data_IF_015224146676
#
_entry.id   IF_015224146676
#
_cell.length_a   1.000
_cell.length_b   1.000
_cell.length_c   1.000
_cell.angle_alpha   90.00
_cell.angle_beta   90.00
_cell.angle_gamma   90.00
#
_symmetry.space_group_name_H-M   'P 1'
#
loop_
_entity.id
_entity.type
_entity.pdbx_description
1 polymer ?
#
# COMPACT_ATOMS: atom_id res chain seq x y z
N UNK A 1 2.26 -20.12 14.18
CA UNK A 1 2.41 -18.44 13.80
C UNK A 1 1.88 -17.64 13.71
N UNK A 2 2.76 -16.47 14.28
CA UNK A 2 1.67 -15.12 13.65
C UNK A 2 1.48 -15.11 11.74
N UNK A 3 0.09 -14.74 11.86
CA UNK A 3 -0.70 -14.50 10.51
C UNK A 3 0.92 -13.31 9.67
N UNK A 4 1.55 -12.38 10.61
CA UNK A 4 2.34 -11.82 9.68
C UNK A 4 3.74 -11.39 10.18
N UNK A 5 4.29 -13.00 10.13
CA UNK A 5 5.87 -12.95 9.92
C UNK A 5 6.54 -12.17 9.12
N UNK A 6 6.07 -12.18 7.81
CA UNK A 6 6.61 -11.23 7.03
C UNK A 6 7.03 -9.23 7.41
N UNK A 7 6.12 -9.06 8.36
CA UNK A 7 6.18 -7.98 8.42
C UNK A 7 6.64 -7.70 10.09
N UNK A 8 6.84 -8.52 10.59
CA UNK A 8 7.57 -8.38 12.05
C UNK A 8 8.99 -8.93 12.41
N UNK A 9 9.17 -10.63 12.48
CA UNK A 9 10.25 -11.76 12.53
C UNK A 9 11.47 -11.22 10.60
N UNK A 10 10.28 -11.45 9.99
CA UNK A 10 11.06 -11.64 8.49
C UNK A 10 10.94 -10.02 7.83
N UNK A 11 10.65 -8.77 8.70
CA UNK A 11 10.72 -7.88 7.89
C UNK A 11 11.88 -7.09 6.82
N UNK A 12 12.84 -7.96 7.62
CA UNK A 12 14.73 -7.52 6.61
C UNK A 12 14.24 -8.04 5.40
N UNK A 13 13.24 -9.63 5.27
CA UNK A 13 13.24 -9.68 4.04
C UNK A 13 12.02 -9.17 2.71
N UNK A 14 11.64 -7.98 3.70
CA UNK A 14 10.60 -7.33 2.73
C UNK A 14 10.80 -6.92 1.44
N UNK A 15 12.10 -5.96 1.49
CA UNK A 15 12.35 -5.27 0.38
C UNK A 15 13.35 -6.42 -0.41
N UNK A 16 13.90 -7.38 0.09
CA UNK A 16 13.79 -8.03 -1.15
C UNK A 16 12.74 -8.86 -1.86
N UNK A 17 11.91 -8.96 -1.12
CA UNK A 17 10.09 -9.02 -1.93
C UNK A 17 9.76 -8.39 -2.81
N UNK A 18 10.19 -7.10 -2.69
CA UNK A 18 9.79 -5.82 -3.40
C UNK A 18 10.27 -5.44 -4.34
N UNK A 19 11.72 -6.20 -4.24
CA UNK A 19 13.11 -5.73 -5.13
C UNK A 19 12.65 -5.54 -6.44
N UNK A 20 12.01 -5.71 -7.37
CA UNK A 20 10.86 -5.37 -8.59
C UNK A 20 10.09 -4.44 -8.50
N UNK A 21 10.17 -3.57 -7.67
CA UNK A 21 8.95 -2.57 -7.60
C UNK A 21 9.98 -0.91 -7.76
N UNK A 22 9.60 -0.49 -8.89
CA UNK A 22 9.94 0.72 -8.92
C UNK A 22 9.09 1.72 -8.26
N UNK A 23 9.60 2.07 -6.89
CA UNK A 23 9.50 3.03 -6.34
C UNK A 23 9.21 4.45 -6.57
N UNK A 24 10.59 4.73 -7.76
CA UNK A 24 10.93 5.98 -7.83
C UNK A 24 9.76 6.21 -8.92
N UNK A 25 9.15 5.35 -9.83
CA UNK A 25 8.56 6.00 -10.72
C UNK A 25 7.18 5.79 -10.52
N UNK A 26 6.87 4.94 -9.23
CA UNK A 26 5.59 5.02 -8.79
C UNK A 26 5.20 6.91 -7.88
N UNK A 27 6.36 7.00 -7.45
CA UNK A 27 6.41 8.42 -6.56
C UNK A 27 6.57 9.47 -7.29
N UNK A 28 7.34 9.48 -8.41
CA UNK A 28 6.58 10.30 -9.90
C UNK A 28 5.55 10.51 -10.02
N UNK A 29 4.45 9.59 -10.60
CA UNK A 29 3.67 9.68 -11.15
C UNK A 29 2.71 9.63 -9.86
N UNK A 30 2.84 9.25 -9.19
CA UNK A 30 1.65 10.44 -8.02
C UNK A 30 2.11 11.74 -7.35
N UNK A 31 3.71 11.99 -7.44
CA UNK A 31 3.57 13.82 -7.70
C UNK A 31 3.11 14.60 -8.59
N UNK A 32 2.95 13.94 -9.90
CA UNK A 32 2.27 14.33 -10.98
C UNK A 32 0.33 14.56 -10.69
N UNK A 33 0.51 13.22 -9.94
CA UNK A 33 -1.13 13.24 -9.97
C UNK A 33 -1.86 14.44 -8.61
N UNK A 34 -0.64 14.51 -7.69
CA UNK A 34 -0.73 15.51 -6.85
C UNK A 34 -0.51 17.09 -7.35
N UNK A 35 0.17 17.49 -8.32
CA UNK A 35 -0.06 18.99 -8.84
C UNK A 35 -1.07 18.91 -9.76
N UNK A 36 -1.39 17.98 -10.12
CA UNK A 36 -2.63 17.88 -11.10
C UNK A 36 -3.94 18.45 -10.53
N UNK A 37 -4.37 17.59 -9.50
CA UNK A 37 -5.67 17.66 -9.03
C UNK A 37 -5.18 18.33 -7.06
N UNK A 38 -4.35 18.19 -6.87
CA UNK A 38 -4.44 18.78 -5.30
C UNK A 38 -4.34 20.28 -5.31
N UNK A 39 -3.90 20.51 -3.82
CA UNK A 39 -4.60 22.26 -3.23
C UNK A 39 -2.84 22.36 -3.73
N UNK A 40 -1.60 22.02 -3.64
CA UNK A 40 -0.45 22.66 -4.40
C UNK A 40 0.62 22.41 -3.06
N UNK A 41 0.16 21.94 -1.82
CA UNK A 41 0.84 22.05 -0.77
C UNK A 41 1.69 20.71 -1.08
N UNK A 42 2.36 20.49 0.08
CA UNK A 42 3.95 20.15 0.34
C UNK A 42 3.82 19.15 1.85
N UNK A 43 2.92 18.74 2.47
CA UNK A 43 2.49 17.95 3.46
C UNK A 43 2.52 16.86 3.11
N UNK A 44 3.10 15.55 3.17
CA UNK A 44 2.85 14.37 2.96
C UNK A 44 2.60 13.42 4.23
N UNK A 45 1.92 12.30 4.03
CA UNK A 45 1.82 10.89 4.82
C UNK A 45 1.74 9.83 3.63
N UNK A 46 2.71 8.74 4.16
CA UNK A 46 2.32 7.09 3.49
C UNK A 46 1.61 6.69 4.67
N UNK A 47 0.16 6.29 4.24
CA UNK A 47 0.27 5.38 5.27
C UNK A 47 0.23 3.60 5.11
N UNK A 48 0.48 2.92 5.79
CA UNK A 48 1.28 1.81 5.73
C UNK A 48 2.35 1.35 5.09
N UNK A 49 3.58 2.47 5.61
CA UNK A 49 4.30 3.24 4.93
C UNK A 49 5.76 1.67 4.83
N UNK A 50 5.25 0.80 5.33
CA UNK A 50 6.04 -0.54 5.57
C UNK A 50 8.02 0.24 5.39
N UNK A 51 8.94 -0.16 5.13
CA UNK A 51 10.21 0.16 5.02
C UNK A 51 10.59 1.53 4.81
N UNK A 52 9.39 2.36 4.28
CA UNK A 52 9.53 3.98 3.69
C UNK A 52 10.43 4.36 2.70
N UNK A 53 9.92 3.28 1.53
CA UNK A 53 11.08 3.65 0.34
C UNK A 53 10.05 4.51 -0.66
N UNK A 54 8.63 5.01 -0.52
CA UNK A 54 8.49 5.81 -1.23
C UNK A 54 8.47 7.77 -0.52
N UNK A 55 8.85 7.60 0.87
CA UNK A 55 9.08 8.22 1.75
C UNK A 55 10.19 9.37 1.61
N UNK A 56 11.22 8.24 1.25
CA UNK A 56 12.60 8.89 0.65
C UNK A 56 12.59 9.34 -0.95
N UNK A 57 11.83 8.80 -1.95
CA UNK A 57 11.27 9.71 -2.65
C UNK A 57 10.35 10.78 -2.83
N UNK A 58 9.72 11.03 -2.15
CA UNK A 58 8.81 11.86 -2.02
C UNK A 58 9.70 13.04 -0.80
N UNK A 59 10.49 13.06 -0.11
CA UNK A 59 11.67 13.81 0.30
C UNK A 59 12.41 14.64 -0.38
N UNK A 60 13.04 13.93 -1.40
CA UNK A 60 13.42 14.27 -2.67
C UNK A 60 13.39 14.86 -3.94
N UNK A 61 11.84 15.08 -3.49
CA UNK A 61 10.26 15.97 -4.20
C UNK A 61 10.30 17.19 -3.86
N UNK A 62 11.44 17.60 -2.47
CA UNK A 62 10.73 18.51 -1.77
C UNK A 62 9.86 18.42 -0.55
N UNK A 63 8.86 17.20 -0.56
CA UNK A 63 7.47 17.10 0.64
C UNK A 63 8.30 17.31 1.63
N UNK A 64 7.42 17.60 2.80
CA UNK A 64 7.38 17.43 4.29
C UNK A 64 7.20 15.80 4.90
N UNK A 65 8.04 14.63 4.46
CA UNK A 65 6.99 13.99 4.23
C UNK A 65 7.32 13.19 5.77
N UNK A 66 6.35 12.30 6.25
CA UNK A 66 5.91 11.83 7.18
C UNK A 66 5.92 9.77 7.16
N UNK A 67 5.21 9.27 7.66
CA UNK A 67 5.25 7.53 7.37
C UNK A 67 4.24 7.22 8.89
N UNK A 68 3.38 6.34 8.33
CA UNK A 68 2.83 5.31 9.59
C UNK A 68 2.96 4.17 8.97
N UNK A 69 2.69 2.92 10.01
CA UNK A 69 1.96 1.88 10.13
C UNK A 69 2.29 1.19 11.16
N UNK A 70 1.32 -0.18 11.11
CA UNK A 70 1.21 -0.82 12.50
C UNK A 70 2.37 -1.29 12.91
N UNK A 71 3.42 -1.67 12.62
CA UNK A 71 4.39 -2.89 12.68
C UNK A 71 5.73 -1.59 12.41
N UNK A 72 6.02 -1.80 14.28
CA UNK A 72 7.23 -1.32 14.94
C UNK A 72 8.62 -1.57 14.06
N UNK A 73 8.82 -3.25 13.58
CA UNK A 73 10.20 -3.21 12.79
C UNK A 73 10.02 -2.68 11.28
N UNK A 74 9.06 -2.71 10.54
CA UNK A 74 8.77 -1.77 9.92
C UNK A 74 9.60 -0.26 9.82
N UNK A 75 8.57 0.47 10.68
CA UNK A 75 8.89 1.80 11.42
C UNK A 75 10.92 1.74 11.49
N UNK A 76 11.65 0.85 12.54
CA UNK A 76 12.60 1.01 12.70
C UNK A 76 13.56 0.90 11.40
N UNK A 77 13.21 0.01 10.39
CA UNK A 77 14.42 0.26 9.18
C UNK A 77 13.52 1.47 8.42
N UNK A 78 12.38 1.87 8.00
CA UNK A 78 12.25 3.14 7.31
C UNK A 78 12.82 4.25 8.51
N UNK A 79 12.88 4.43 9.60
CA UNK A 79 13.78 5.06 10.45
C UNK A 79 15.15 5.47 10.04
N UNK A 80 15.80 4.33 9.50
CA UNK A 80 16.99 3.70 9.44
C UNK A 80 17.40 4.57 8.20
N UNK A 81 16.56 4.78 6.89
CA UNK A 81 16.61 4.67 5.88
C UNK A 81 16.31 6.46 5.42
N UNK A 82 15.42 7.10 6.08
CA UNK A 82 14.88 8.71 5.90
C UNK A 82 15.18 8.89 7.73
N UNK A 83 16.27 9.19 8.26
CA UNK A 83 16.45 9.88 9.63
C UNK A 83 15.65 10.97 9.51
N UNK A 84 15.04 11.83 8.75
CA UNK A 84 14.87 13.22 8.76
C UNK A 84 13.04 13.38 8.63
N UNK A 85 12.80 11.99 8.46
CA UNK A 85 11.04 11.68 8.26
C UNK A 85 10.40 11.78 9.50
N UNK A 86 9.24 12.37 9.99
CA UNK A 86 8.34 11.34 11.47
C UNK A 86 7.76 10.50 10.98
N UNK A 87 8.26 9.47 11.70
CA UNK A 87 7.29 7.93 11.83
C UNK A 87 6.32 7.70 12.90
N UNK A 88 5.41 7.11 13.11
CA UNK A 88 4.27 7.37 14.19
C UNK A 88 3.62 5.21 14.29
N UNK A 89 3.58 4.87 15.01
CA UNK A 89 3.04 3.26 14.93
C UNK A 89 1.49 3.54 14.72
N UNK A 90 0.74 3.10 14.24
CA UNK A 90 -0.97 3.28 14.39
C UNK A 90 -1.55 2.51 13.58
N UNK A 91 -2.69 1.79 13.67
CA UNK A 91 -3.51 1.42 12.67
C UNK A 91 -4.77 2.26 12.18
N UNK A 92 -4.35 1.89 10.84
CA UNK A 92 -4.97 3.19 9.73
C UNK A 92 -6.29 3.39 10.00
N UNK A 93 -7.28 2.26 10.16
CA UNK A 93 -8.33 2.63 10.58
C UNK A 93 -8.65 4.21 12.12
N UNK A 94 -7.82 4.03 12.79
CA UNK A 94 -7.76 5.11 13.90
C UNK A 94 -6.50 5.91 13.52
N UNK A 95 -6.50 6.60 12.36
CA UNK A 95 -5.30 7.71 12.03
C UNK A 95 -5.50 8.54 12.56
N UNK A 96 -4.66 9.49 13.36
CA UNK A 96 -4.88 10.67 13.92
C UNK A 96 -3.49 11.41 13.20
N UNK A 97 -3.31 12.54 12.98
CA UNK A 97 -2.54 13.37 12.84
C UNK A 97 -2.46 14.37 13.66
N UNK A 98 -0.99 15.32 13.77
CA UNK A 98 -1.07 16.54 14.79
C UNK A 98 -1.52 17.99 13.67
N UNK A 99 -1.16 17.49 12.73
CA UNK A 99 -1.55 18.69 11.51
C UNK A 99 -2.00 18.01 9.88
N UNK A 100 -3.50 18.28 9.68
CA UNK A 100 -3.62 18.00 8.55
C UNK A 100 -2.67 18.12 7.35
N UNK A 101 -2.44 17.14 6.34
CA UNK A 101 -1.53 17.14 5.14
C UNK A 101 -2.31 17.14 3.71
N UNK A 102 -1.70 17.24 2.94
CA UNK A 102 -1.98 17.75 1.42
C UNK A 102 -1.94 16.53 0.26
N UNK A 103 -1.29 15.66 0.94
CA UNK A 103 -1.18 14.38 0.38
C UNK A 103 -1.18 12.89 1.11
N UNK A 104 -1.75 12.18 1.12
CA UNK A 104 -1.64 10.99 1.69
C UNK A 104 -1.74 9.76 1.00
N UNK A 105 -0.67 8.67 0.99
CA UNK A 105 -1.09 7.31 0.02
C UNK A 105 -0.93 6.20 1.10
N UNK A 106 -1.67 5.23 -0.04
CA UNK A 106 -1.56 3.88 0.61
C UNK A 106 -1.40 2.96 -0.17
N UNK A 107 0.53 2.41 -0.68
CA UNK A 107 0.30 1.67 -1.75
C UNK A 107 0.57 -0.02 -1.51
N UNK A 108 0.62 -0.60 -2.43
CA UNK A 108 1.17 -1.95 -2.21
C UNK A 108 -0.09 -2.56 -1.92
N UNK A 109 -1.65 -2.33 -2.14
CA UNK A 109 -2.97 -2.95 -1.96
C UNK A 109 -3.28 -2.55 -0.62
N UNK A 110 -2.32 -1.86 -0.19
CA UNK A 110 -2.35 -2.15 1.90
C UNK A 110 -4.04 -1.48 2.76
N UNK A 111 -4.47 -0.91 1.59
CA UNK A 111 -5.75 -0.58 1.77
C UNK A 111 -6.95 -1.18 2.60
N UNK A 112 -6.76 -2.73 1.62
CA UNK A 112 -7.27 -4.14 2.20
C UNK A 112 -7.16 -4.68 3.43
N UNK A 113 -6.02 -4.13 4.18
CA UNK A 113 -5.68 -4.56 5.35
C UNK A 113 -6.67 -4.19 6.28
N UNK A 114 -7.67 -3.08 5.82
CA UNK A 114 -8.48 -2.74 7.15
C UNK A 114 -9.91 -4.16 7.19
N UNK A 115 -9.46 -5.24 6.40
CA UNK A 115 -9.90 -6.57 6.87
C UNK A 115 -11.37 -6.24 6.98
N UNK A 116 -12.49 -5.89 7.15
CA UNK A 116 -13.61 -5.30 7.24
C UNK A 116 -14.23 -3.83 6.40
N UNK A 117 -15.44 -3.96 6.07
CA UNK A 117 -15.68 -2.96 5.01
C UNK A 117 -16.71 -1.62 6.41
N UNK A 118 -16.36 -1.96 7.26
CA UNK A 118 -16.53 -1.31 8.70
C UNK A 118 -15.41 -0.70 8.90
N UNK A 119 -14.07 -1.40 8.90
CA UNK A 119 -12.78 -0.49 9.25
C UNK A 119 -12.79 0.30 8.56
N UNK A 120 -12.72 -0.35 6.92
CA UNK A 120 -12.69 0.31 5.82
C UNK A 120 -13.41 1.87 6.22
N UNK A 121 -14.82 1.88 6.26
CA UNK A 121 -15.29 3.01 6.05
C UNK A 121 -14.54 3.88 7.20
N UNK A 122 -14.36 3.62 8.69
CA UNK A 122 -13.66 4.61 9.31
C UNK A 122 -12.31 4.72 9.10
N UNK A 123 -11.19 3.88 8.63
CA UNK A 123 -10.28 4.40 7.75
C UNK A 123 -9.96 5.35 6.83
N UNK A 124 -11.49 5.69 6.02
CA UNK A 124 -11.83 6.58 4.79
C UNK A 124 -11.93 7.77 5.68
N UNK A 125 -12.96 7.78 6.69
CA UNK A 125 -13.44 9.03 7.60
C UNK A 125 -12.11 9.82 8.36
N UNK A 126 -11.34 8.67 8.75
CA UNK A 126 -10.08 9.34 9.22
C UNK A 126 -8.94 10.34 8.34
N UNK A 127 -8.88 9.34 6.82
CA UNK A 127 -8.33 9.73 5.61
C UNK A 127 -9.16 11.43 5.64
N UNK A 128 -10.25 11.34 5.29
CA UNK A 128 -10.79 12.68 5.32
C UNK A 128 -10.40 13.98 6.22
N UNK A 129 -10.48 13.24 7.45
CA UNK A 129 -10.63 14.20 8.13
C UNK A 129 -8.41 14.64 8.46
N UNK A 130 -7.72 13.82 8.01
CA UNK A 130 -6.40 14.38 7.82
C UNK A 130 -5.86 14.97 7.19
N UNK A 131 -6.69 15.16 5.97
CA UNK A 131 -6.57 15.93 4.72
C UNK A 131 -6.86 17.34 5.13
N UNK A 132 -6.26 18.19 4.54
CA UNK A 132 -6.31 19.84 4.01
C UNK A 132 -6.91 19.94 2.99
N UNK A 133 -8.42 20.51 3.26
CA UNK A 133 -9.21 21.30 1.67
C UNK A 133 -8.17 20.99 0.45
N UNK A 134 -9.11 20.15 -0.41
CA UNK A 134 -8.26 19.74 -1.74
C UNK A 134 -7.12 19.03 -1.85
N UNK A 135 -6.70 18.53 -0.53
CA UNK A 135 -5.63 17.04 -0.46
C UNK A 135 -6.15 16.08 -0.92
N UNK A 136 -5.33 15.26 -0.95
CA UNK A 136 -5.76 14.04 -1.84
C UNK A 136 -5.19 12.72 -1.15
N UNK A 137 -5.91 11.73 -1.45
CA UNK A 137 -5.68 10.66 -1.05
C UNK A 137 -5.27 9.46 -1.79
N UNK A 138 -4.04 9.04 -2.23
CA UNK A 138 -4.01 8.33 -3.51
C UNK A 138 -3.78 6.68 -3.24
N UNK A 139 -4.09 6.14 -3.29
CA UNK A 139 -4.10 4.18 -3.15
C UNK A 139 -4.47 3.30 -4.40
N UNK A 140 -3.89 2.28 -4.54
CA UNK A 140 -3.91 1.32 -5.66
C UNK A 140 -4.65 -0.05 -5.00
N UNK A 141 -5.73 -0.47 -5.44
CA UNK A 141 -6.64 -1.61 -5.22
C UNK A 141 -6.96 -2.04 -5.99
N UNK A 142 -7.53 -3.59 -5.84
CA UNK A 142 -7.68 -5.07 -6.55
C UNK A 142 -9.19 -4.80 -6.59
N UNK A 143 -9.86 -5.68 -8.04
CA UNK A 143 -11.45 -5.60 -7.82
C UNK A 143 -11.36 -6.98 -7.67
N UNK A 144 -12.70 -7.42 -6.21
CA UNK A 144 -12.61 -8.82 -6.20
C UNK A 144 -13.42 -9.36 -7.38
N UNK A 145 -13.77 -9.19 -8.14
CA UNK A 145 -14.27 -9.85 -9.17
C UNK A 145 -13.65 -10.32 -9.81
N UNK A 146 -12.38 -9.71 -10.27
CA UNK A 146 -11.64 -9.98 -11.12
C UNK A 146 -9.95 -10.75 -10.56
N UNK A 147 -10.44 -11.08 -9.44
CA UNK A 147 -8.93 -11.86 -8.68
C UNK A 147 -8.59 -13.22 -9.66
N UNK A 148 -7.91 -13.39 -9.81
CA UNK A 148 -7.19 -14.26 -10.57
C UNK A 148 -6.43 -15.44 -9.44
N UNK A 149 -7.49 -16.54 -8.88
CA UNK A 149 -7.60 -17.56 -8.55
C UNK A 149 -6.20 -18.72 -8.16
N UNK A 150 -5.74 -18.17 -9.01
CA UNK A 150 -4.72 -19.07 -9.90
C UNK A 150 -3.58 -18.88 -8.88
N UNK A 151 -2.45 -19.37 -8.45
CA UNK A 151 -0.80 -19.82 -7.97
C UNK A 151 -0.55 -18.24 -8.51
N UNK A 152 0.49 -17.25 -8.19
CA UNK A 152 1.16 -16.31 -8.54
C UNK A 152 2.27 -16.82 -8.81
N UNK A 153 2.99 -16.03 -9.38
CA UNK A 153 4.72 -16.01 -10.25
C UNK A 153 5.45 -16.33 -9.21
N UNK A 154 5.99 -17.35 -9.09
CA UNK A 154 7.66 -17.64 -8.35
C UNK A 154 7.91 -17.11 -8.76
N UNK A 155 9.17 -16.01 -8.03
CA UNK A 155 10.27 -15.30 -8.33
C UNK A 155 11.06 -15.60 -7.55
N UNK A 156 12.44 -15.95 -8.26
CA UNK A 156 14.08 -16.05 -7.30
C UNK A 156 14.75 -15.51 -7.22
N UNK A 157 15.44 -15.76 -6.09
CA UNK A 157 16.80 -13.87 -6.18
C UNK A 157 17.87 -14.91 -4.99
N UNK A 158 19.08 -14.45 -5.17
CA UNK A 158 19.82 -14.80 -4.54
C UNK A 158 20.79 -13.58 -4.12
N UNK A 159 20.88 -13.66 -2.73
CA UNK A 159 21.23 -12.58 -1.61
C UNK A 159 21.79 -13.81 -0.74
N UNK A 160 23.22 -12.46 -0.81
CA UNK A 160 24.20 -13.05 0.52
C UNK A 160 24.22 -14.40 0.65
N UNK A 161 24.60 -15.30 -0.05
CA UNK A 161 25.14 -16.60 -0.06
C UNK A 161 23.62 -17.65 -0.14
N UNK A 162 22.89 -16.84 0.10
CA UNK A 162 21.35 -17.80 -0.15
C UNK A 162 20.10 -17.99 -1.30
N UNK A 163 19.76 -18.40 -1.48
CA UNK A 163 18.71 -18.61 -2.85
C UNK A 163 17.37 -18.22 -2.00
N UNK A 164 16.58 -17.38 -2.31
CA UNK A 164 15.59 -17.00 -2.34
C UNK A 164 13.92 -17.64 -3.33
N UNK A 165 12.89 -17.97 -2.71
CA UNK A 165 12.19 -17.88 -3.71
C UNK A 165 10.76 -17.57 -3.28
N UNK A 166 10.52 -16.13 -3.45
CA UNK A 166 8.74 -15.68 -3.31
C UNK A 166 7.76 -15.87 -4.10
N UNK A 167 6.52 -16.01 -3.66
CA UNK A 167 5.43 -16.52 -3.97
C UNK A 167 4.23 -15.79 -3.52
N UNK A 168 3.26 -14.82 -4.04
CA UNK A 168 2.25 -14.12 -3.78
C UNK A 168 0.75 -14.55 -4.36
N UNK A 169 -0.35 -15.03 -4.04
CA UNK A 169 -1.59 -15.11 -4.31
C UNK A 169 -2.69 -14.30 -4.04
N UNK A 170 -3.11 -13.72 -4.41
CA UNK A 170 -4.88 -13.38 -4.24
C UNK A 170 -5.37 -14.73 -4.53
N UNK A 171 -6.46 -14.78 -3.29
CA UNK A 171 -7.88 -15.29 -3.42
C UNK A 171 -9.12 -14.84 -2.86
N UNK A 172 -10.15 -15.00 -4.12
CA UNK A 172 -11.42 -14.68 -3.44
C UNK A 172 -12.58 -15.55 -3.67
N UNK A 173 -13.20 -15.91 -2.40
CA UNK A 173 -13.40 -17.26 -2.70
C UNK A 173 -15.09 -16.91 -3.57
N UNK A 174 -15.28 -16.20 -4.22
CA UNK A 174 -16.17 -15.60 -5.29
C UNK A 174 -17.39 -15.15 -4.07
N UNK A 175 -17.98 -14.78 -3.04
CA UNK A 175 -18.78 -14.60 -2.37
C UNK A 175 -18.44 -13.71 -0.71
N UNK A 176 -19.03 -12.75 -0.65
CA UNK A 176 -18.80 -12.07 0.82
C UNK A 176 -18.16 -11.03 0.58
N UNK A 177 -17.33 -10.28 1.50
CA UNK A 177 -16.71 -9.49 1.92
C UNK A 177 -15.01 -9.53 2.51
N UNK A 178 -14.59 -10.52 2.25
CA UNK A 178 -13.18 -10.97 2.31
C UNK A 178 -12.77 -11.90 1.08
N UNK A 179 -11.48 -11.46 1.56
CA UNK A 179 -10.27 -12.08 0.46
C UNK A 179 -8.99 -12.05 1.36
N UNK A 180 -7.83 -12.85 0.53
CA UNK A 180 -7.01 -13.20 1.12
C UNK A 180 -5.56 -12.58 0.48
N UNK A 181 -4.72 -12.67 1.23
CA UNK A 181 -3.12 -12.78 0.29
C UNK A 181 -2.49 -13.69 0.65
N UNK A 182 -2.22 -14.53 0.18
CA UNK A 182 -1.00 -15.68 0.37
C UNK A 182 0.15 -15.47 -0.22
N UNK A 183 1.09 -15.34 1.18
CA UNK A 183 2.85 -15.05 0.89
C UNK A 183 3.59 -16.39 1.13
N UNK A 184 4.50 -16.68 0.55
CA UNK A 184 5.34 -17.65 0.80
C UNK A 184 6.89 -17.16 0.72
N UNK A 185 7.48 -17.43 1.75
CA UNK A 185 9.36 -17.02 1.46
C UNK A 185 9.54 -18.87 1.67
N UNK A 186 11.10 -19.41 0.55
CA UNK A 186 11.46 -20.14 0.57
C UNK A 186 13.00 -19.77 0.85
N UNK A 187 13.65 -19.87 1.54
CA UNK A 187 15.40 -19.43 1.62
C UNK A 187 15.86 -20.44 2.01
N UNK A 188 17.04 -21.12 1.05
CA UNK A 188 18.10 -22.35 1.00
C UNK A 188 19.19 -21.56 1.32
N UNK A 189 19.66 -21.57 2.01
CA UNK A 189 21.51 -21.64 2.36
C UNK A 189 22.03 -23.10 2.66
N UNK A 190 22.96 -23.15 1.94
CA UNK A 190 24.34 -24.65 1.96
C UNK A 190 23.28 -25.73 1.89
N UNK A 191 22.17 -25.77 0.92
CA UNK A 191 21.34 -27.07 1.06
C UNK A 191 20.11 -27.37 2.14
N UNK A 192 20.01 -26.12 2.89
CA UNK A 192 19.25 -26.70 3.64
C UNK A 192 17.92 -25.35 3.48
N UNK A 193 16.69 -25.89 3.42
CA UNK A 193 15.55 -25.37 2.77
C UNK A 193 14.65 -24.88 4.16
N UNK A 194 14.41 -23.48 4.54
CA UNK A 194 13.64 -23.27 5.51
C UNK A 194 12.21 -22.42 4.60
N UNK A 195 11.26 -22.76 5.04
CA UNK A 195 9.68 -22.08 4.55
C UNK A 195 8.71 -21.12 5.47
N UNK A 196 8.37 -20.28 5.35
CA UNK A 196 7.42 -19.42 5.56
C UNK A 196 6.38 -19.34 4.82
N UNK A 197 4.95 -18.91 5.38
CA UNK A 197 4.19 -19.01 4.82
C UNK A 197 2.73 -18.59 5.71
N UNK A 198 2.22 -17.17 5.36
CA UNK A 198 1.73 -16.11 5.84
C UNK A 198 -0.01 -16.31 5.20
N UNK A 199 -0.80 -15.89 5.84
CA UNK A 199 -2.02 -16.05 5.45
C UNK A 199 -2.99 -14.33 5.73
N UNK A 200 -3.00 -13.20 4.95
CA UNK A 200 -3.69 -12.15 5.59
C UNK A 200 -5.03 -11.57 4.61
N UNK A 201 -5.80 -11.84 5.64
CA UNK A 201 -7.60 -11.35 6.14
C UNK A 201 -7.38 -10.22 5.30
N UNK A 202 -8.26 -9.93 4.09
CA UNK A 202 -8.14 -8.33 3.49
C UNK A 202 -9.50 -8.42 3.47
N UNK A 203 -10.04 -6.88 3.17
CA UNK A 203 -11.51 -6.64 2.66
C UNK A 203 -11.75 -6.92 0.96
N UNK A 204 -12.50 -7.52 0.98
CA UNK A 204 -12.73 -7.68 -0.67
C UNK A 204 -14.01 -6.38 -1.06
N UNK A 205 -13.64 -5.80 -2.07
CA UNK A 205 -14.62 -4.96 -2.37
C UNK A 205 -14.02 -5.00 -4.33
N UNK A 206 -15.23 -4.53 -5.13
CA UNK A 206 -15.23 -4.16 -6.29
C UNK A 206 -14.79 -2.76 -6.25
N UNK A 207 -14.48 -2.28 -7.68
CA UNK A 207 -14.49 -0.72 -7.77
C UNK A 207 -15.68 0.45 -7.61
N UNK A 208 -16.89 -0.33 -7.94
CA UNK A 208 -17.80 0.26 -8.09
C UNK A 208 -17.99 0.70 -6.57
N UNK A 209 -17.71 -0.52 -5.71
CA UNK A 209 -18.36 -0.51 -4.17
C UNK A 209 -17.03 0.80 -3.24
N UNK A 210 -15.86 0.34 -3.72
CA UNK A 210 -14.73 1.61 -3.33
C UNK A 210 -15.24 2.51 -3.62
N UNK A 211 -15.81 3.11 -4.48
CA UNK A 211 -16.36 4.59 -5.42
C UNK A 211 -17.03 4.87 -4.39
N UNK A 212 -18.29 3.87 -3.99
CA UNK A 212 -19.36 4.36 -3.34
C UNK A 212 -19.00 4.75 -2.23
N UNK A 213 -17.96 4.50 -1.32
CA UNK A 213 -17.50 4.67 -0.24
C UNK A 213 -16.82 5.72 0.03
N UNK A 214 -15.80 6.40 -1.08
CA UNK A 214 -15.11 7.71 -1.02
C UNK A 214 -16.14 8.94 -1.24
N UNK A 215 -17.22 9.14 -2.20
CA UNK A 215 -17.66 9.49 -3.05
C UNK A 215 -18.79 10.78 -2.13
N UNK A 216 -18.99 10.44 -0.63
CA UNK A 216 -19.84 11.25 -0.32
C UNK A 216 -18.94 12.40 0.56
N UNK A 217 -17.99 12.22 0.38
CA UNK A 217 -16.91 12.58 0.79
C UNK A 217 -15.65 13.51 -0.29
N UNK A 218 -15.38 12.69 -0.96
CA UNK A 218 -14.16 12.63 -1.99
C UNK A 218 -14.55 13.19 -3.24
N UNK A 219 -14.07 13.98 -4.43
CA UNK A 219 -14.16 13.65 -5.26
C UNK A 219 -13.18 12.62 -6.10
N UNK A 220 -13.90 11.72 -7.13
CA UNK A 220 -12.45 10.05 -6.95
C UNK A 220 -13.02 10.15 -8.77
N UNK A 221 -11.64 9.66 -9.05
CA UNK A 221 -11.05 9.47 -9.99
C UNK A 221 -10.14 7.97 -10.29
N UNK A 222 -10.04 7.22 -10.74
CA UNK A 222 -9.59 5.95 -11.44
C UNK A 222 -8.87 6.27 -12.11
N UNK A 223 -7.35 5.30 -12.03
CA UNK A 223 -6.73 5.20 -13.10
C UNK A 223 -6.32 4.09 -13.50
N UNK A 224 -5.75 3.37 -14.77
CA UNK A 224 -4.53 2.42 -15.03
C UNK A 224 -3.87 2.53 -13.68
N UNK A 225 -3.42 1.40 -13.37
CA UNK A 225 -2.26 0.86 -12.60
C UNK A 225 -0.96 1.28 -13.45
N UNK A 226 -1.01 1.87 -14.26
CA UNK A 226 0.33 1.91 -14.81
C UNK A 226 1.11 3.43 -14.22
N UNK A 227 2.04 3.32 -13.68
CA UNK A 227 3.07 4.98 -13.21
C UNK A 227 3.57 5.28 -14.33
N UNK A 228 3.59 5.27 -15.50
CA UNK A 228 4.31 5.91 -16.51
C UNK A 228 3.39 6.87 -17.29
N UNK A 229 1.90 6.32 -17.67
CA UNK A 229 0.92 7.02 -17.76
C UNK A 229 -0.34 7.43 -16.77
N UNK A 230 -0.52 8.62 -17.61
CA UNK A 230 -1.86 8.71 -16.58
C UNK A 230 -2.93 8.55 -17.82
N UNK A 231 -3.60 7.83 -17.27
CA UNK A 231 -4.84 6.93 -18.12
C UNK A 231 -6.13 6.61 -17.14
N UNK A 232 -7.20 6.75 -17.39
CA UNK A 232 -8.61 6.38 -16.94
C UNK A 232 -8.86 4.97 -16.80
N UNK A 233 -8.93 4.41 -16.33
CA UNK A 233 -8.85 3.16 -16.25
C UNK A 233 -10.15 2.57 -16.93
N UNK A 234 -9.61 1.64 -18.10
CA UNK A 234 -11.22 1.49 -19.25
C UNK A 234 -12.03 0.40 -18.58
N UNK A 235 -11.82 -0.04 -17.58
CA UNK A 235 -13.10 -0.86 -16.82
C UNK A 235 -12.80 -2.71 -17.02
N UNK A 236 -11.52 -3.15 -17.74
CA UNK A 236 -11.06 -4.73 -17.93
C UNK A 236 -9.76 -4.99 -16.64
N UNK A 237 -9.04 -3.73 -16.28
CA UNK A 237 -7.97 -4.63 -15.26
C UNK A 237 -8.75 -4.42 -14.41
N UNK A 238 -8.18 -5.45 -13.22
CA UNK A 238 -8.27 -5.98 -11.97
C UNK A 238 -7.76 -5.03 -10.99
N UNK A 239 -6.50 -4.21 -11.66
CA UNK A 239 -5.78 -3.45 -10.98
C UNK A 239 -6.27 -2.00 -11.16
N UNK A 240 -6.28 -1.03 -9.95
CA UNK A 240 -6.57 0.27 -10.34
C UNK A 240 -5.43 1.38 -9.58
N UNK A 241 -5.47 2.79 -9.70
CA UNK A 241 -5.06 3.46 -9.25
C UNK A 241 -6.24 4.51 -8.31
N UNK A 242 -6.57 4.95 -7.36
CA UNK A 242 -7.79 5.82 -6.60
C UNK A 242 -7.28 6.90 -6.35
N UNK A 243 -7.29 8.47 -7.23
CA UNK A 243 -7.46 9.36 -6.32
C UNK A 243 -8.62 10.25 -6.05
N UNK A 244 -8.78 10.35 -5.10
CA UNK A 244 -9.62 10.55 -4.08
C UNK A 244 -9.54 12.15 -3.68
N UNK A 245 -10.01 13.23 -3.98
CA UNK A 245 -9.92 14.60 -4.04
C UNK A 245 -10.56 15.03 -2.69
N UNK A 246 -10.30 15.85 -1.47
CA UNK A 246 -11.28 16.27 -0.67
C UNK A 246 -11.71 17.27 -1.20
N UNK A 247 -13.20 17.34 -0.74
CA UNK A 247 -14.13 17.98 -1.14
C UNK A 247 -14.16 18.97 0.00
#
# INVERSE_FOLDING_TARGET
MPSNALYSDLSHYYDLMCADIDYLEQSKQVSRLHRLFGNGGNQYLDMACGTGPHIRHFIDFGYAASGMDMNQPMLDIAQGRCPEAYFFQQDMSELQVATPVDLITCFLYSIHYNQTIAKLEACIAKVHAALNPGGIFCFNSVDKNLIDNRPGIKRHLSHQGSEFCFQSNWHYPGTGEQQQLQLSIEKTTAGNTELWRDHHPMAALSFAQMQELLEPTFEVHIFEHDYRTILPWNETSGNALFVAIKR
#
